data_IF_459284779760
#
_entry.id   IF_459284779760
#
_cell.length_a   1.000
_cell.length_b   1.000
_cell.length_c   1.000
_cell.angle_alpha   90.00
_cell.angle_beta   90.00
_cell.angle_gamma   90.00
#
_symmetry.space_group_name_H-M   'P 1'
#
loop_
_entity.id
_entity.type
_entity.pdbx_description
1 polymer ?
#
# COMPACT_ATOMS: atom_id res chain seq x y z
N UNK A 1 1.84 -9.57 15.11
CA UNK A 1 1.80 -9.85 13.63
C UNK A 1 3.44 -10.36 13.32
N UNK A 2 3.73 -11.70 12.61
CA UNK A 2 5.03 -11.80 12.43
C UNK A 2 5.20 -11.39 10.86
N UNK A 3 6.68 -11.02 10.45
CA UNK A 3 7.27 -10.77 9.08
C UNK A 3 6.62 -11.09 8.46
N UNK A 4 6.81 -12.54 8.15
CA UNK A 4 5.76 -13.74 6.93
C UNK A 4 4.25 -13.07 6.96
N UNK A 5 3.46 -13.07 8.73
CA UNK A 5 2.29 -12.51 7.89
C UNK A 5 1.84 -11.21 7.49
N UNK A 6 2.64 -10.41 7.61
CA UNK A 6 2.47 -8.60 7.32
C UNK A 6 3.36 -9.13 5.39
N UNK A 7 4.10 -10.00 5.60
CA UNK A 7 4.44 -10.06 4.36
C UNK A 7 3.09 -10.69 3.19
N UNK A 8 2.41 -11.66 3.53
CA UNK A 8 1.02 -12.06 3.10
C UNK A 8 0.28 -11.32 2.97
N UNK A 9 -0.10 -10.11 3.88
CA UNK A 9 -1.28 -9.23 4.14
C UNK A 9 -0.77 -8.30 3.36
N UNK A 10 0.47 -7.73 2.50
CA UNK A 10 0.68 -6.76 1.92
C UNK A 10 0.72 -7.34 0.00
N UNK A 11 0.29 -8.77 0.68
CA UNK A 11 0.17 -9.30 -1.16
C UNK A 11 -0.85 -9.37 -1.53
N UNK A 12 -1.85 -9.93 -0.35
CA UNK A 12 -3.30 -10.06 -0.84
C UNK A 12 -3.78 -8.55 -1.21
N UNK A 13 -3.27 -7.74 -0.29
CA UNK A 13 -3.22 -6.27 -0.97
C UNK A 13 -3.42 -5.59 -1.73
N UNK A 14 -1.92 -6.13 -2.39
CA UNK A 14 -1.64 -5.67 -3.95
C UNK A 14 -2.49 -6.54 -4.84
N UNK A 15 -3.14 -7.79 -4.68
CA UNK A 15 -4.06 -8.53 -5.44
C UNK A 15 -5.00 -7.67 -5.34
N UNK A 16 -6.08 -7.45 -4.23
CA UNK A 16 -7.02 -6.29 -4.00
C UNK A 16 -7.42 -5.33 -4.88
N UNK A 17 -6.10 -4.54 -4.76
CA UNK A 17 -5.55 -3.23 -5.84
C UNK A 17 -5.45 -3.83 -7.23
N UNK A 18 -4.77 -4.49 -7.57
CA UNK A 18 -4.97 -4.95 -9.38
C UNK A 18 -6.79 -5.13 -9.76
N UNK A 19 -7.35 -6.18 -8.51
CA UNK A 19 -8.43 -5.94 -9.12
C UNK A 19 -9.50 -4.79 -9.26
N UNK A 20 -9.32 -3.84 -7.69
CA UNK A 20 -9.80 -2.71 -7.97
C UNK A 20 -9.67 -2.14 -9.76
N UNK A 21 -8.08 -1.64 -9.94
CA UNK A 21 -7.60 -1.12 -10.92
C UNK A 21 -8.33 -2.04 -12.40
N UNK A 22 -8.93 -3.04 -12.57
CA UNK A 22 -9.61 -4.08 -13.70
C UNK A 22 -11.17 -3.54 -13.32
N UNK A 23 -11.85 -3.02 -12.22
CA UNK A 23 -13.03 -2.57 -12.09
C UNK A 23 -13.45 -1.25 -12.13
N UNK A 24 -12.02 -0.48 -13.00
CA UNK A 24 -12.69 1.04 -13.38
C UNK A 24 -13.07 0.74 -14.70
N UNK A 25 -13.67 2.05 -14.82
CA UNK A 25 -14.71 1.99 -15.92
C UNK A 25 -13.46 2.35 -17.19
N UNK A 26 -14.03 2.02 -18.28
CA UNK A 26 -13.05 1.93 -19.37
C UNK A 26 -13.35 3.63 -20.04
N UNK A 27 -12.78 4.67 -19.17
CA UNK A 27 -12.58 6.14 -19.55
C UNK A 27 -11.49 6.70 -19.40
N UNK A 28 -11.11 7.54 -19.86
CA UNK A 28 -9.65 8.80 -19.60
C UNK A 28 -9.52 8.88 -18.07
N UNK A 29 -10.32 8.88 -17.54
CA UNK A 29 -10.06 9.39 -15.96
C UNK A 29 -9.73 7.91 -15.15
N UNK A 30 -10.35 6.66 -15.73
CA UNK A 30 -10.68 5.55 -14.98
C UNK A 30 -9.04 4.92 -15.61
N UNK A 31 -8.59 4.74 -16.65
CA UNK A 31 -7.09 4.03 -16.96
C UNK A 31 -6.00 5.34 -16.51
N UNK A 32 -6.12 6.22 -16.55
CA UNK A 32 -5.26 7.31 -15.24
C UNK A 32 -4.87 6.49 -14.28
N UNK A 33 -6.42 6.66 -13.37
CA UNK A 33 -6.13 6.29 -12.14
C UNK A 33 -5.98 4.42 -11.80
N UNK A 34 -6.34 3.66 -12.92
CA UNK A 34 -6.07 2.16 -12.90
C UNK A 34 -4.41 2.11 -12.68
N UNK A 35 -4.15 2.55 -13.57
CA UNK A 35 -2.15 2.93 -13.87
C UNK A 35 -1.64 3.36 -12.33
N UNK A 36 -2.01 4.16 -11.83
CA UNK A 36 -1.31 4.71 -10.97
C UNK A 36 -1.55 4.09 -9.50
N UNK A 37 -2.68 3.41 -9.63
CA UNK A 37 -3.63 2.51 -8.18
C UNK A 37 -2.61 0.97 -8.41
N UNK A 38 -2.23 0.75 -9.90
CA UNK A 38 -1.54 -0.53 -9.72
C UNK A 38 -0.42 -0.15 -9.21
N UNK A 39 0.34 0.70 -9.64
CA UNK A 39 1.73 0.33 -9.73
C UNK A 39 2.31 0.91 -7.84
N UNK A 40 1.28 2.21 -7.50
CA UNK A 40 2.00 2.60 -5.49
C UNK A 40 0.89 1.26 -4.93
N UNK A 41 0.27 0.03 -5.14
CA UNK A 41 -0.53 -1.15 -4.72
C UNK A 41 0.33 -2.02 -4.66
N UNK A 42 1.06 -2.27 -5.73
CA UNK A 42 1.98 -3.67 -6.01
C UNK A 42 3.72 -3.09 -5.31
N UNK A 43 4.03 -1.72 -5.16
CA UNK A 43 5.04 -1.14 -4.56
C UNK A 43 4.99 -1.84 -3.41
N UNK A 44 3.91 -1.30 -2.88
CA UNK A 44 3.82 -1.81 -0.94
C UNK A 44 4.36 -3.12 -0.66
N UNK A 45 3.57 -4.32 -1.68
CA UNK A 45 4.17 -5.74 -1.50
C UNK A 45 5.82 -5.97 -1.45
N UNK A 46 6.08 -5.19 -2.79
CA UNK A 46 7.39 -5.45 -3.39
C UNK A 46 8.31 -4.76 -2.53
N UNK A 47 7.95 -3.29 -2.13
CA UNK A 47 9.53 -2.90 -1.01
C UNK A 47 9.52 -3.47 0.37
N UNK A 48 8.28 -4.15 0.71
CA UNK A 48 8.35 -4.67 2.22
C UNK A 48 9.16 -5.78 2.26
N UNK A 49 8.54 -6.56 0.70
CA UNK A 49 9.70 -7.97 0.62
C UNK A 49 11.20 -7.34 0.60
N UNK A 50 11.66 -6.19 0.09
CA UNK A 50 12.56 -5.99 -0.35
C UNK A 50 13.32 -5.47 0.91
N UNK A 51 12.20 -5.06 2.03
CA UNK A 51 12.72 -4.49 3.09
C UNK A 51 13.60 -5.70 4.40
N UNK A 52 12.25 -6.77 4.20
CA UNK A 52 13.39 -7.70 4.74
C UNK A 52 14.40 -8.36 4.43
N UNK A 53 15.10 -8.25 3.35
CA UNK A 53 16.12 -8.49 2.48
C UNK A 53 17.27 -7.52 2.72
N UNK A 54 17.28 -6.67 3.77
CA UNK A 54 17.62 -5.67 3.98
C UNK A 54 19.29 -5.86 4.85
N UNK A 55 20.10 -5.09 4.36
CA UNK A 55 21.62 -5.53 4.90
C UNK A 55 21.95 -4.71 6.35
N UNK A 56 21.15 -4.08 6.15
CA UNK A 56 21.11 -2.49 7.61
C UNK A 56 19.91 -2.28 7.93
N UNK A 57 20.16 -1.71 9.14
CA UNK A 57 19.39 -1.22 9.78
C UNK A 57 19.05 0.13 8.76
N UNK A 58 19.73 1.05 8.26
CA UNK A 58 19.44 2.20 7.70
C UNK A 58 18.96 1.93 6.30
N UNK A 59 19.37 0.30 5.71
CA UNK A 59 18.53 0.37 4.68
C UNK A 59 16.70 0.04 5.06
N UNK A 60 17.27 -1.22 5.90
CA UNK A 60 15.80 -1.74 6.24
C UNK A 60 14.63 -0.29 6.50
N UNK A 61 14.65 1.02 7.85
CA UNK A 61 14.53 1.94 7.65
C UNK A 61 13.82 2.98 6.03
N UNK A 62 14.87 2.91 4.89
CA UNK A 62 14.88 3.79 4.06
C UNK A 62 13.61 2.69 3.12
N UNK A 63 13.63 1.54 3.09
CA UNK A 63 12.48 0.68 2.65
C UNK A 63 11.50 0.59 3.10
N UNK A 64 11.55 0.31 4.49
CA UNK A 64 9.97 0.96 5.35
C UNK A 64 9.30 2.30 4.96
N UNK A 65 10.38 2.88 4.88
CA UNK A 65 9.72 4.35 4.58
C UNK A 65 8.62 4.50 3.11
N UNK A 66 10.02 3.91 2.17
CA UNK A 66 9.07 3.95 0.94
C UNK A 66 8.15 3.27 0.86
N UNK A 67 7.82 1.88 1.63
CA UNK A 67 6.53 1.30 1.48
C UNK A 67 5.27 1.68 2.32
N UNK A 68 5.55 2.66 3.51
CA UNK A 68 4.77 4.00 4.10
C UNK A 68 4.17 4.73 2.99
N UNK A 69 5.25 5.36 1.86
CA UNK A 69 4.87 6.90 0.90
C UNK A 69 3.78 5.48 0.45
N UNK A 70 4.07 4.62 -0.33
CA UNK A 70 3.09 4.05 -1.52
C UNK A 70 1.92 3.15 -0.61
N UNK A 71 1.76 3.32 0.22
CA UNK A 71 0.28 2.81 1.02
C UNK A 71 -0.22 3.90 1.36
N UNK A 72 0.34 5.17 1.59
CA UNK A 72 -0.36 6.32 1.58
C UNK A 72 -0.99 6.88 0.35
N UNK A 73 0.08 6.90 -0.83
CA UNK A 73 -0.52 7.44 -2.10
C UNK A 73 -1.60 6.05 -2.22
N UNK A 74 -1.59 4.82 -2.52
CA UNK A 74 -2.38 3.98 -2.56
C UNK A 74 -3.99 4.37 -2.24
N UNK A 75 -3.92 4.60 -0.73
CA UNK A 75 -5.21 4.96 -0.42
C UNK A 75 -5.44 6.35 -0.65
N UNK A 76 -4.85 7.39 -1.25
CA UNK A 76 -4.96 8.48 -1.93
C UNK A 76 -6.28 7.56 -3.16
N UNK A 77 -5.04 7.25 -3.99
CA UNK A 77 -5.37 6.96 -5.26
C UNK A 77 -7.42 6.05 -5.01
N UNK A 78 -7.18 5.35 -3.99
CA UNK A 78 -8.70 4.56 -3.55
C UNK A 78 -10.04 5.94 -3.56
N UNK A 79 -9.23 6.35 -2.47
CA UNK A 79 -10.27 7.94 -2.18
C UNK A 79 -10.44 8.69 -3.01
N UNK A 80 -9.62 8.87 -3.78
CA UNK A 80 -10.22 9.82 -5.02
C UNK A 80 -11.41 9.12 -6.54
N UNK A 81 -10.76 7.67 -6.50
CA UNK A 81 -11.76 6.77 -7.15
C UNK A 81 -13.20 6.85 -6.90
N UNK A 82 -13.36 7.16 -5.51
CA UNK A 82 -14.91 7.15 -4.60
C UNK A 82 -15.26 8.47 -5.17
N UNK A 83 -14.68 9.64 -4.88
CA UNK A 83 -15.15 11.09 -4.80
C UNK A 83 -15.20 11.11 -6.46
N UNK A 84 -13.99 10.78 -7.28
CA UNK A 84 -14.52 11.09 -8.57
C UNK A 84 -15.91 10.14 -9.16
N UNK A 85 -16.42 9.23 -8.20
CA UNK A 85 -17.43 8.39 -8.55
C UNK A 85 -17.52 7.46 -9.45
N UNK A 86 -15.98 7.00 -9.07
CA UNK A 86 -16.02 6.23 -10.41
C UNK A 86 -16.00 4.36 -10.20
N UNK A 87 -16.31 3.99 -8.48
CA UNK A 87 -16.87 2.76 -8.09
C UNK A 87 -17.69 3.46 -6.50
N UNK A 88 -18.74 2.57 -6.29
CA UNK A 88 -19.51 2.60 -5.24
C UNK A 88 -18.23 2.61 -4.05
N UNK A 89 -18.83 3.40 -3.32
CA UNK A 89 -17.92 3.76 -1.75
C UNK A 89 -17.67 2.05 -0.96
N UNK A 90 -18.78 1.09 -1.22
CA UNK A 90 -19.19 0.16 -0.65
C UNK A 90 -18.38 -0.89 -0.73
N UNK A 91 -18.13 -0.76 -1.77
CA UNK A 91 -16.64 -1.52 -2.98
C UNK A 91 -15.04 -1.35 -2.07
N UNK A 92 -15.55 0.08 -1.90
CA UNK A 92 -14.03 0.74 -1.38
C UNK A 92 -13.49 0.57 0.03
N UNK A 93 -14.69 1.09 0.90
CA UNK A 93 -14.13 0.75 1.86
C UNK A 93 -13.15 -0.23 2.96
N UNK A 94 -13.64 -0.83 2.49
CA UNK A 94 -12.60 -2.45 3.44
C UNK A 94 -11.15 -2.44 2.53
N UNK A 95 -11.21 -1.87 1.36
CA UNK A 95 -9.59 -1.57 0.65
C UNK A 95 -9.23 -0.48 1.07
N UNK A 96 -9.91 0.70 1.48
CA UNK A 96 -9.02 1.89 1.94
C UNK A 96 -8.86 1.87 3.03
N UNK A 97 -9.79 1.14 4.11
CA UNK A 97 -9.12 0.76 5.78
C UNK A 97 -8.04 -0.54 5.38
N UNK A 98 -7.67 -1.16 5.06
CA UNK A 98 -6.51 -1.96 4.81
C UNK A 98 -5.59 -1.02 4.86
N UNK A 99 -5.99 0.36 3.43
CA UNK A 99 -4.83 0.68 3.23
C UNK A 99 -4.22 1.80 4.49
N UNK A 100 -5.29 2.70 4.94
CA UNK A 100 -4.75 3.25 6.49
C UNK A 100 -4.03 2.11 7.44
N UNK A 101 -4.74 0.88 7.44
CA UNK A 101 -4.28 0.17 8.49
C UNK A 101 -2.39 -0.29 8.09
N UNK A 102 -2.47 -0.78 6.92
CA UNK A 102 -1.13 -0.82 6.49
C UNK A 102 0.01 0.24 6.86
N UNK A 103 -0.21 1.41 6.72
CA UNK A 103 0.23 2.83 6.92
C UNK A 103 0.59 3.11 8.20
N UNK A 104 -0.63 2.77 9.59
CA UNK A 104 -0.14 2.69 10.74
C UNK A 104 0.70 1.87 11.07
N UNK A 105 0.83 0.49 10.84
CA UNK A 105 1.66 -0.72 11.16
C UNK A 105 3.04 -0.16 10.66
N UNK A 106 2.94 0.44 9.26
CA UNK A 106 4.77 0.85 8.55
C UNK A 106 5.11 2.12 9.56
N UNK A 107 4.41 2.92 9.67
CA UNK A 107 5.36 4.17 10.48
C UNK A 107 5.28 3.65 12.08
N UNK A 108 4.57 2.57 12.34
CA UNK A 108 4.97 2.16 14.12
C UNK A 108 6.35 1.90 13.94
N UNK A 109 6.49 0.59 12.69
CA UNK A 109 7.56 -0.03 12.06
C UNK A 109 8.87 0.89 12.12
N UNK A 110 8.87 1.79 11.25
CA UNK A 110 9.38 2.74 10.61
C UNK A 110 10.03 3.72 12.48
N UNK A 111 9.37 3.94 13.25
CA UNK A 111 9.88 4.71 14.77
C UNK A 111 10.11 3.94 15.37
N UNK A 112 9.85 2.63 16.01
CA UNK A 112 10.58 1.26 16.65
C UNK A 112 11.65 1.11 15.88
N UNK A 113 11.83 1.07 14.50
CA UNK A 113 12.90 0.93 14.96
C UNK A 113 14.43 2.09 14.15
N UNK A 114 13.61 3.36 14.24
CA UNK A 114 14.35 4.18 14.57
C UNK A 114 14.75 4.52 15.95
N UNK A 115 14.30 4.33 17.74
CA UNK A 115 14.27 4.62 18.60
C UNK A 115 15.08 3.15 19.07
N UNK A 116 15.42 2.51 18.49
CA UNK A 116 15.80 0.98 18.99
C UNK A 116 17.43 1.79 19.01
N UNK A 117 18.22 1.26 20.42
CA UNK A 117 20.02 1.85 20.59
C UNK A 117 20.51 0.56 20.10
N UNK A 118 21.36 1.02 19.50
CA UNK A 118 22.24 -0.23 19.02
C UNK A 118 23.14 -1.04 19.97
#
# INVERSE_FOLDING_TARGET
MTPNELKQRTMQFAVRVLKLADALPNKPSGRAIANQIARSGTSVAANYRAALRGKSRADFLNKITIVLEEADETGFWIKLTELAGLLPSKRLNALRQEAEELMRIFNATRTTTRNRKS
#
